data_IF_900645505229
#
_entry.id   IF_900645505229
#
_cell.length_a   1.000
_cell.length_b   1.000
_cell.length_c   1.000
_cell.angle_alpha   90.00
_cell.angle_beta   90.00
_cell.angle_gamma   90.00
#
_symmetry.space_group_name_H-M   'P 1'
#
loop_
_entity.id
_entity.type
_entity.pdbx_description
1 polymer ?
#
# COMPACT_ATOMS: atom_id res chain seq x y z
N UNK A 1 30.22 -24.23 11.54
CA UNK A 1 29.76 -23.16 12.62
C UNK A 1 29.21 -22.53 11.79
N UNK A 2 27.61 -22.57 12.53
CA UNK A 2 26.28 -21.81 12.21
C UNK A 2 26.04 -20.51 13.04
N UNK A 3 26.31 -19.57 11.82
CA UNK A 3 26.33 -18.47 12.87
C UNK A 3 24.84 -18.29 13.71
N UNK A 4 24.48 -17.21 14.53
CA UNK A 4 23.48 -17.12 15.59
C UNK A 4 22.77 -16.14 14.57
N UNK A 5 21.20 -16.35 14.70
CA UNK A 5 20.37 -15.52 14.26
C UNK A 5 20.33 -14.03 15.42
N UNK A 6 20.77 -13.32 14.68
CA UNK A 6 20.72 -11.88 16.05
C UNK A 6 19.13 -11.90 15.86
N UNK A 7 18.62 -11.52 16.59
CA UNK A 7 16.74 -11.47 17.14
C UNK A 7 17.42 -10.01 17.36
N UNK A 8 17.41 -8.99 16.44
CA UNK A 8 17.11 -7.39 17.29
C UNK A 8 15.63 -7.18 18.21
N UNK A 9 15.81 -6.57 19.26
CA UNK A 9 15.03 -6.55 20.05
C UNK A 9 14.12 -5.38 19.70
N UNK A 10 12.60 -5.76 19.89
CA UNK A 10 11.59 -5.41 19.80
C UNK A 10 11.69 -3.27 19.93
N UNK A 11 12.32 -3.90 21.15
CA UNK A 11 12.90 -1.94 21.12
C UNK A 11 13.28 -1.26 20.45
N UNK A 12 14.39 -1.55 19.62
CA UNK A 12 14.87 -0.86 18.27
C UNK A 12 14.34 -0.55 17.34
N UNK A 13 13.13 -1.45 17.09
CA UNK A 13 12.28 -1.18 15.96
C UNK A 13 11.24 -0.20 15.98
N UNK A 14 11.06 0.09 17.00
CA UNK A 14 10.48 1.10 17.22
C UNK A 14 10.77 2.18 17.41
N UNK A 15 11.89 2.46 17.89
CA UNK A 15 12.60 3.91 17.72
C UNK A 15 13.10 4.41 16.23
N UNK A 16 12.99 3.20 15.25
CA UNK A 16 13.09 3.22 13.67
C UNK A 16 11.89 4.43 13.68
N UNK A 17 9.94 4.18 13.36
CA UNK A 17 9.41 4.24 13.17
C UNK A 17 9.32 5.60 13.86
N UNK A 18 9.36 5.92 15.02
CA UNK A 18 9.38 7.52 15.74
C UNK A 18 10.74 8.39 14.44
N UNK A 19 11.11 8.21 14.18
CA UNK A 19 11.91 8.90 12.87
C UNK A 19 11.60 8.79 11.51
N UNK A 20 10.62 8.11 11.10
CA UNK A 20 10.53 8.12 9.60
C UNK A 20 9.89 9.44 9.26
N UNK A 21 9.35 10.42 9.73
CA UNK A 21 8.48 11.25 9.81
C UNK A 21 9.74 12.64 9.95
N UNK A 22 9.86 13.84 9.53
CA UNK A 22 10.94 15.10 9.10
C UNK A 22 10.48 15.82 10.41
N UNK A 23 11.27 15.54 11.50
CA UNK A 23 11.29 15.97 12.94
C UNK A 23 11.10 17.51 13.70
N UNK A 24 10.93 18.39 12.00
CA UNK A 24 10.77 20.00 12.07
C UNK A 24 9.90 20.19 11.43
N UNK A 25 10.55 19.64 9.83
CA UNK A 25 10.04 20.18 8.66
C UNK A 25 9.26 19.57 7.43
N UNK A 26 8.78 19.40 6.91
CA UNK A 26 8.98 18.34 6.14
C UNK A 26 8.67 18.99 4.75
N UNK A 27 8.11 20.01 4.44
CA UNK A 27 8.57 21.12 3.35
C UNK A 27 8.44 22.57 4.00
N UNK A 28 9.21 23.71 3.25
CA UNK A 28 9.50 24.88 3.53
C UNK A 28 7.80 25.48 4.24
N UNK A 29 8.00 26.13 5.13
CA UNK A 29 6.98 26.53 5.57
C UNK A 29 5.79 25.73 6.08
N UNK A 30 6.27 24.09 6.36
CA UNK A 30 4.98 23.41 7.17
C UNK A 30 6.12 22.76 8.05
N UNK A 31 5.31 23.46 9.62
CA UNK A 31 6.27 23.20 10.72
C UNK A 31 5.74 22.26 11.70
N UNK A 32 6.15 20.91 11.93
CA UNK A 32 5.84 19.94 12.95
C UNK A 32 5.09 20.75 13.99
N UNK A 33 3.72 20.62 14.50
CA UNK A 33 2.62 20.97 15.26
C UNK A 33 3.52 20.01 16.96
N UNK A 34 2.96 19.00 16.50
CA UNK A 34 3.12 18.03 18.15
C UNK A 34 5.09 17.24 17.77
N UNK A 35 5.05 16.32 18.13
CA UNK A 35 5.34 14.93 18.28
C UNK A 35 5.22 14.26 17.52
N UNK A 36 5.82 13.25 16.76
CA UNK A 36 5.34 12.12 15.90
C UNK A 36 4.19 11.02 16.93
N UNK A 37 3.16 11.07 16.83
CA UNK A 37 2.26 9.90 17.02
C UNK A 37 2.52 8.50 16.57
N UNK A 38 2.74 7.45 17.89
CA UNK A 38 2.49 6.51 16.94
C UNK A 38 0.86 5.61 17.39
N UNK A 39 0.53 4.66 16.07
CA UNK A 39 -0.88 3.85 16.77
C UNK A 39 -0.35 2.42 16.32
N UNK A 40 -0.97 1.01 17.04
CA UNK A 40 -0.83 -0.12 17.17
C UNK A 40 -2.15 -0.44 16.10
N UNK A 41 -2.29 -1.72 16.25
CA UNK A 41 -3.65 -2.28 16.08
C UNK A 41 -4.89 -1.92 16.84
N UNK A 42 -4.50 -1.71 18.16
CA UNK A 42 -5.22 -1.45 18.84
C UNK A 42 -6.37 -0.20 18.78
N UNK A 43 -4.86 0.62 18.93
CA UNK A 43 -5.60 2.43 18.27
C UNK A 43 -5.43 2.82 17.18
N UNK A 44 -5.35 2.14 16.46
CA UNK A 44 -5.49 2.90 14.79
C UNK A 44 -6.61 2.97 14.39
N UNK A 45 -7.89 2.59 14.96
CA UNK A 45 -9.08 2.36 14.58
C UNK A 45 -9.29 4.33 14.97
N UNK A 46 -8.95 4.31 16.09
CA UNK A 46 -9.40 6.13 16.98
C UNK A 46 -8.06 7.19 15.89
N UNK A 47 -7.45 6.83 14.93
CA UNK A 47 -6.75 8.00 14.38
C UNK A 47 -7.52 7.66 12.80
N UNK A 48 -7.90 6.52 12.33
CA UNK A 48 -8.44 6.69 10.65
C UNK A 48 -9.50 6.59 10.93
N UNK A 49 -10.88 6.59 11.25
CA UNK A 49 -11.98 6.68 11.89
C UNK A 49 -12.49 5.57 10.92
N UNK A 50 -12.36 4.22 11.27
CA UNK A 50 -13.02 2.95 10.95
C UNK A 50 -12.61 2.70 9.81
N UNK A 51 -10.86 3.49 9.22
CA UNK A 51 -11.03 2.76 7.87
C UNK A 51 -9.59 1.60 8.16
N UNK A 52 -9.11 1.31 9.17
CA UNK A 52 -8.21 0.83 9.87
C UNK A 52 -8.46 -1.26 9.54
N UNK A 53 -10.02 -1.10 9.46
CA UNK A 53 -10.36 -2.59 8.70
C UNK A 53 -9.37 -2.78 7.49
N UNK A 54 -9.31 -2.29 6.80
CA UNK A 54 -8.59 -2.39 5.48
C UNK A 54 -6.99 -2.79 5.74
N UNK A 55 -6.39 -2.32 6.68
CA UNK A 55 -5.28 -2.40 6.95
C UNK A 55 -4.79 -3.58 7.46
N UNK A 56 -5.08 -4.03 8.36
CA UNK A 56 -5.57 -5.42 8.84
C UNK A 56 -5.07 -6.86 8.17
N UNK A 57 -5.85 -7.23 7.00
CA UNK A 57 -5.31 -8.46 6.41
C UNK A 57 -3.52 -7.98 5.90
N UNK A 58 -3.84 -6.78 5.41
CA UNK A 58 -2.47 -6.59 4.87
C UNK A 58 -1.20 -6.89 5.75
N UNK A 59 -1.07 -7.37 7.24
CA UNK A 59 -0.55 -7.39 8.20
C UNK A 59 0.32 -6.14 8.77
N UNK A 60 -0.72 -5.42 9.18
CA UNK A 60 -0.58 -3.77 9.87
C UNK A 60 0.48 -3.73 10.92
N UNK A 61 1.41 -3.75 10.84
CA UNK A 61 2.47 -3.87 12.06
C UNK A 61 2.14 -2.37 13.07
N UNK A 62 2.32 -1.06 12.98
CA UNK A 62 2.71 0.24 13.22
C UNK A 62 2.22 1.31 12.47
N UNK A 63 2.10 2.44 12.53
CA UNK A 63 1.54 3.80 11.71
C UNK A 63 2.51 5.33 12.54
N UNK A 64 3.06 5.63 11.93
CA UNK A 64 3.68 6.55 12.56
C UNK A 64 3.12 8.08 11.88
N UNK A 65 2.72 8.90 12.55
CA UNK A 65 1.83 10.10 12.31
C UNK A 65 2.47 11.74 12.52
N UNK A 66 2.69 12.16 12.09
CA UNK A 66 2.56 14.16 12.34
C UNK A 66 1.90 14.55 11.22
N UNK A 67 1.49 15.66 12.19
CA UNK A 67 0.84 16.87 11.52
C UNK A 67 1.67 18.49 11.49
N UNK A 68 1.85 19.07 10.66
CA UNK A 68 2.95 20.06 9.74
C UNK A 68 1.89 21.38 9.92
N UNK A 69 1.54 22.38 10.34
CA UNK A 69 1.29 23.73 10.61
C UNK A 69 1.95 24.21 9.36
N UNK A 70 0.99 25.22 8.73
CA UNK A 70 1.15 25.77 7.48
C UNK A 70 1.66 27.46 7.95
N UNK A 71 2.84 27.69 8.47
CA UNK A 71 3.66 28.89 9.75
C UNK A 71 2.92 30.76 8.52
N UNK A 72 2.27 30.70 7.34
CA UNK A 72 1.68 31.44 6.86
C UNK A 72 -0.10 31.52 7.14
N UNK A 73 -0.54 30.48 7.61
CA UNK A 73 -1.99 29.98 7.22
C UNK A 73 -1.96 28.65 8.50
N UNK A 74 -2.03 29.30 9.27
CA UNK A 74 -2.18 27.93 10.69
C UNK A 74 -3.87 27.10 10.83
N UNK A 75 -4.60 27.60 9.84
CA UNK A 75 -6.04 26.68 9.53
C UNK A 75 -5.62 25.66 8.43
N UNK A 76 -4.65 25.82 7.79
CA UNK A 76 -4.39 25.00 6.98
C UNK A 76 -3.02 24.24 7.55
N UNK A 77 -3.51 22.58 6.81
CA UNK A 77 -2.03 21.66 7.83
C UNK A 77 -1.80 20.03 7.31
N UNK A 78 -0.54 20.11 7.16
CA UNK A 78 -0.54 18.58 6.18
C UNK A 78 -0.76 17.55 7.59
N UNK A 79 -1.26 16.14 7.42
CA UNK A 79 -1.39 15.22 8.32
C UNK A 79 -0.53 13.92 7.56
N UNK A 80 0.65 13.78 7.61
CA UNK A 80 1.59 12.72 7.26
C UNK A 80 1.59 11.45 8.30
N UNK A 81 1.34 10.31 7.22
CA UNK A 81 1.00 9.02 8.05
C UNK A 81 1.72 7.98 7.28
N UNK A 82 2.53 7.20 8.00
CA UNK A 82 3.06 6.08 7.42
C UNK A 82 3.26 4.60 8.19
N UNK A 83 2.34 3.91 7.83
CA UNK A 83 2.21 2.14 7.57
C UNK A 83 3.16 1.62 7.71
N UNK A 84 3.91 0.93 8.96
CA UNK A 84 4.56 -0.33 8.22
C UNK A 84 3.82 -1.53 8.53
N UNK A 85 3.50 -2.34 7.22
CA UNK A 85 2.99 -3.30 7.01
C UNK A 85 4.01 -4.76 6.85
N UNK A 86 3.42 -5.83 6.65
CA UNK A 86 4.35 -7.07 7.15
C UNK A 86 5.34 -7.44 5.65
N UNK A 87 4.88 -6.59 4.57
CA UNK A 87 5.63 -7.04 3.21
C UNK A 87 5.83 -5.91 2.23
N UNK A 88 6.74 -5.98 1.46
CA UNK A 88 6.66 -5.09 -0.17
C UNK A 88 5.09 -5.14 -0.57
N UNK A 89 4.75 -6.60 -0.57
CA UNK A 89 3.38 -6.81 -1.58
C UNK A 89 2.01 -6.25 -0.49
N UNK A 90 2.48 -6.24 0.76
CA UNK A 90 1.51 -5.74 1.75
C UNK A 90 1.21 -4.41 1.33
N UNK A 91 2.06 -3.62 1.72
CA UNK A 91 2.43 -2.21 1.33
C UNK A 91 1.76 -1.65 0.13
N UNK A 92 2.40 -2.86 -1.18
CA UNK A 92 1.55 -2.60 -2.67
C UNK A 92 0.12 -2.82 -2.48
N UNK A 93 -0.44 -3.77 -1.52
CA UNK A 93 -2.06 -3.71 -1.58
C UNK A 93 -2.68 -3.01 -1.12
N UNK A 94 -2.28 -2.17 0.24
CA UNK A 94 -2.92 -0.75 0.62
C UNK A 94 -2.68 0.13 -0.35
N UNK A 95 -1.58 0.48 -1.09
CA UNK A 95 -1.55 1.41 -2.09
C UNK A 95 -2.76 1.07 -3.49
N UNK A 96 -2.73 0.06 -3.71
CA UNK A 96 -3.26 -0.27 -5.06
C UNK A 96 -4.71 0.01 -4.60
N UNK A 97 -5.22 -0.60 -3.59
CA UNK A 97 -6.84 -0.19 -2.93
C UNK A 97 -6.69 1.26 -3.16
N UNK A 98 -6.26 2.45 -2.71
CA UNK A 98 -6.67 4.11 -3.03
C UNK A 98 -6.25 4.40 -4.49
N UNK A 99 -5.55 3.60 -5.24
CA UNK A 99 -4.82 3.84 -6.73
C UNK A 99 -5.95 4.00 -7.57
N UNK A 100 -5.59 4.94 -8.30
CA UNK A 100 -7.33 5.45 -9.36
C UNK A 100 -6.39 4.93 -10.84
N UNK A 101 -7.39 5.08 -12.19
CA UNK A 101 -6.44 4.54 -13.13
C UNK A 101 -6.33 6.52 -13.65
N UNK A 102 -6.84 7.39 -13.01
CA UNK A 102 -6.91 8.55 -13.65
C UNK A 102 -5.74 9.31 -12.81
N UNK A 103 -5.50 8.86 -12.22
CA UNK A 103 -4.42 9.43 -10.81
C UNK A 103 -3.44 10.33 -11.63
N UNK A 104 -2.48 11.47 -11.36
CA UNK A 104 -1.37 12.05 -11.47
C UNK A 104 -0.18 11.09 -10.56
N UNK A 105 0.35 10.50 -11.73
CA UNK A 105 2.03 9.59 -11.30
C UNK A 105 2.93 10.76 -10.76
N UNK A 106 3.63 10.23 -9.44
CA UNK A 106 4.57 10.54 -9.29
C UNK A 106 5.69 9.72 -8.76
N UNK A 107 6.66 9.64 -9.27
CA UNK A 107 7.81 8.71 -8.88
C UNK A 107 8.64 9.49 -7.37
N UNK A 108 8.22 9.04 -6.63
CA UNK A 108 8.54 8.67 -4.93
C UNK A 108 8.42 7.39 -4.91
N UNK A 109 9.60 6.59 -4.36
CA UNK A 109 9.61 5.01 -3.46
C UNK A 109 9.32 4.45 -4.45
N UNK A 110 8.48 3.41 -4.38
CA UNK A 110 8.88 2.20 -5.57
C UNK A 110 7.60 2.60 -6.89
N UNK A 111 6.51 3.72 -6.23
CA UNK A 111 5.27 4.43 -6.86
C UNK A 111 4.55 5.09 -5.99
N UNK A 112 4.24 6.15 -6.83
CA UNK A 112 3.51 6.81 -5.96
C UNK A 112 2.29 7.81 -6.99
N UNK A 113 0.96 8.39 -6.36
CA UNK A 113 0.25 9.02 -6.68
C UNK A 113 -0.46 10.26 -6.22
N UNK A 114 -0.65 11.53 -6.56
CA UNK A 114 -1.06 12.58 -6.12
C UNK A 114 -2.41 13.33 -6.80
N UNK A 115 -2.79 14.25 -5.71
CA UNK A 115 -4.01 14.92 -6.36
C UNK A 115 -3.88 16.31 -5.52
N UNK A 116 -4.77 17.12 -5.70
CA UNK A 116 -4.80 18.57 -4.99
C UNK A 116 -4.88 18.38 -3.66
N UNK A 117 -5.40 17.47 -3.09
CA UNK A 117 -5.93 16.93 -1.60
C UNK A 117 -4.75 16.39 -0.75
N UNK A 118 -4.20 15.13 -1.51
CA UNK A 118 -3.51 14.14 -1.00
C UNK A 118 -1.95 13.76 -2.00
N UNK A 119 -1.37 12.98 -1.12
CA UNK A 119 -0.06 12.09 -2.28
C UNK A 119 -0.24 10.86 -1.68
N UNK A 120 -0.09 9.95 -2.06
CA UNK A 120 0.11 8.21 -1.50
C UNK A 120 1.35 7.73 -2.30
N UNK A 121 1.99 7.14 -2.07
CA UNK A 121 3.15 5.93 -2.56
C UNK A 121 3.40 5.03 -1.41
N UNK A 122 4.31 4.08 -2.13
CA UNK A 122 5.01 2.82 -1.22
C UNK A 122 6.12 3.15 -1.31
N UNK A 123 7.15 2.43 -0.33
CA UNK A 123 8.69 1.96 -0.34
C UNK A 123 8.54 1.09 0.56
N UNK A 124 9.77 -0.36 -0.41
CA UNK A 124 9.39 -1.24 0.59
C UNK A 124 8.23 -1.62 1.21
N UNK A 125 8.49 -2.22 2.86
CA UNK A 125 6.95 -2.62 3.20
C UNK A 125 6.38 -1.26 3.77
N UNK A 126 6.64 -0.35 3.22
CA UNK A 126 6.23 1.34 4.14
C UNK A 126 4.98 1.80 2.74
N UNK A 127 4.06 2.01 3.57
CA UNK A 127 2.73 2.60 2.57
C UNK A 127 2.58 4.51 3.14
N UNK A 128 2.89 5.17 2.56
CA UNK A 128 2.80 6.65 2.89
C UNK A 128 1.38 7.33 2.82
N UNK A 129 0.84 8.16 3.30
CA UNK A 129 -0.45 8.50 2.78
C UNK A 129 -0.11 9.95 3.55
N UNK A 130 -0.66 10.76 2.42
CA UNK A 130 -0.14 12.50 3.28
C UNK A 130 -0.84 13.41 2.90
N UNK A 131 -1.99 13.61 3.55
CA UNK A 131 -3.22 14.92 3.31
C UNK A 131 -3.21 16.17 3.96
N UNK A 132 -4.05 17.23 3.13
CA UNK A 132 -4.02 18.52 2.98
C UNK A 132 -5.20 18.50 3.79
N UNK A 133 -5.30 19.28 4.92
CA UNK A 133 -7.10 20.14 5.93
C UNK A 133 -6.96 21.35 5.63
N UNK A 134 -7.77 21.64 5.35
CA UNK A 134 -8.24 23.51 5.57
C UNK A 134 -8.05 24.13 4.25
N UNK A 135 -7.88 23.35 3.54
CA UNK A 135 -7.82 23.66 2.07
C UNK A 135 -8.04 22.95 1.34
N UNK A 136 -8.68 22.86 -0.02
CA UNK A 136 -8.45 22.07 -1.66
C UNK A 136 -8.08 22.62 -2.84
N UNK A 137 -6.90 23.87 -2.17
CA UNK A 137 -6.13 24.35 -3.51
C UNK A 137 -4.72 24.21 -3.07
N UNK A 138 -4.54 23.29 -2.18
CA UNK A 138 -2.87 23.53 -1.61
C UNK A 138 -2.29 23.00 -2.82
N UNK A 139 -1.03 23.69 -3.41
CA UNK A 139 0.11 23.71 -4.66
C UNK A 139 0.64 22.12 -4.10
N UNK A 140 0.41 21.32 -5.26
CA UNK A 140 0.88 20.15 -5.28
C UNK A 140 2.36 19.39 -4.97
N UNK A 141 3.29 21.16 -5.11
CA UNK A 141 4.71 21.10 -4.64
C UNK A 141 5.30 21.05 -3.45
N UNK A 142 4.18 20.96 -2.13
CA UNK A 142 3.99 21.01 -0.99
C UNK A 142 4.19 19.69 -0.54
N UNK A 143 3.07 18.91 -0.69
CA UNK A 143 2.83 17.34 -0.79
C UNK A 143 3.74 16.78 -1.31
N UNK A 144 4.23 16.98 -2.80
CA UNK A 144 5.36 15.77 -3.23
C UNK A 144 6.61 16.12 -2.41
N UNK A 145 7.30 17.54 -2.45
CA UNK A 145 8.33 17.37 -1.17
C UNK A 145 8.19 17.25 -0.24
N UNK A 146 7.21 17.49 1.18
CA UNK A 146 7.06 16.40 1.84
C UNK A 146 7.47 14.80 1.67
N UNK A 147 6.57 14.51 1.10
CA UNK A 147 6.64 12.71 1.03
C UNK A 147 8.45 12.68 -0.14
N UNK A 148 8.89 13.21 -0.49
CA UNK A 148 10.42 13.24 -0.69
C UNK A 148 10.97 13.49 0.30
N UNK A 149 10.65 14.43 1.42
CA UNK A 149 11.33 14.16 2.52
C UNK A 149 11.47 12.56 3.76
N UNK A 150 9.69 12.73 3.43
CA UNK A 150 9.74 11.34 4.32
C UNK A 150 9.96 9.90 3.67
N UNK A 151 10.59 9.86 2.23
CA UNK A 151 10.77 8.83 1.34
C UNK A 151 12.63 9.11 1.89
N UNK A 152 13.28 9.82 1.90
CA UNK A 152 14.50 9.83 2.31
C UNK A 152 14.69 9.19 3.40
N UNK A 153 13.79 9.04 4.47
CA UNK A 153 13.62 8.87 6.24
C UNK A 153 13.75 7.15 6.15
N UNK A 154 12.82 6.46 5.25
CA UNK A 154 12.68 5.22 4.87
C UNK A 154 13.27 4.30 4.34
N UNK A 155 14.05 3.44 4.60
CA UNK A 155 14.79 2.24 3.73
C UNK A 155 14.74 2.26 2.35
N UNK A 156 15.83 2.49 1.69
CA UNK A 156 15.86 3.06 0.22
C UNK A 156 15.51 1.23 -0.32
N UNK A 157 14.17 1.57 -0.86
CA UNK A 157 13.69 0.39 -2.03
C UNK A 157 12.56 0.75 -2.79
N UNK A 158 13.13 1.16 -3.72
CA UNK A 158 12.41 1.66 -5.01
C UNK A 158 11.62 -0.21 -6.25
N UNK A 159 11.86 -0.81 -5.33
CA UNK A 159 11.64 -2.63 -5.60
C UNK A 159 10.09 -2.71 -5.92
N UNK A 160 9.64 -3.46 -7.36
CA UNK A 160 7.94 -3.51 -7.21
C UNK A 160 7.51 -4.96 -6.69
N UNK A 161 6.39 -5.41 -6.09
CA UNK A 161 6.57 -6.73 -5.81
C UNK A 161 6.58 -7.71 -6.96
N UNK A 162 7.72 -8.70 -6.79
CA UNK A 162 7.70 -9.64 -7.55
C UNK A 162 6.74 -10.63 -8.10
N UNK A 163 5.35 -11.01 -7.25
CA UNK A 163 4.09 -11.17 -7.66
C UNK A 163 3.32 -10.71 -9.29
N UNK A 164 3.90 -9.48 -9.05
CA UNK A 164 3.25 -8.78 -10.47
C UNK A 164 3.89 -9.28 -11.67
N UNK A 165 5.23 -9.84 -11.81
CA UNK A 165 5.97 -10.14 -12.92
C UNK A 165 5.28 -11.34 -13.94
N UNK A 166 3.99 -11.58 -13.03
CA UNK A 166 3.00 -12.48 -13.88
C UNK A 166 1.95 -11.74 -14.80
N UNK A 167 1.78 -10.35 -14.37
CA UNK A 167 0.83 -9.48 -15.34
C UNK A 167 2.32 -8.84 -16.11
N UNK A 168 3.08 -8.83 -16.30
CA UNK A 168 3.61 -7.86 -17.54
C UNK A 168 3.50 -8.79 -19.19
N UNK A 169 2.20 -9.04 -19.20
CA UNK A 169 1.45 -9.41 -20.25
C UNK A 169 0.98 -8.59 -20.88
N UNK A 170 1.47 -8.11 -23.15
CA UNK A 170 0.70 -6.79 -23.42
C UNK A 170 -1.03 -6.38 -23.02
N UNK A 171 -1.65 -7.79 -22.80
CA UNK A 171 -3.41 -7.60 -22.94
C UNK A 171 -3.41 -7.05 -21.09
N UNK A 172 -2.77 -6.63 -20.46
CA UNK A 172 -2.97 -6.44 -19.15
C UNK A 172 -3.16 -4.61 -19.05
N UNK A 173 -4.24 -4.09 -19.00
CA UNK A 173 -3.89 -2.99 -18.55
C UNK A 173 -3.49 -2.22 -17.52
N UNK A 174 -2.36 -1.47 -17.67
CA UNK A 174 -1.36 -1.05 -16.84
C UNK A 174 -1.78 -0.45 -15.52
N UNK A 175 -1.06 -0.39 -14.39
CA UNK A 175 -1.40 -0.31 -12.96
C UNK A 175 -2.87 -0.23 -12.91
N UNK A 176 -4.40 -1.48 -13.25
CA UNK A 176 -4.97 -2.28 -12.73
C UNK A 176 -4.79 -3.02 -12.20
N UNK A 177 -3.33 -3.28 -11.51
CA UNK A 177 -3.10 -4.84 -10.70
C UNK A 177 -3.30 -4.45 -9.15
N UNK A 178 -4.08 -5.51 -8.16
CA UNK A 178 -4.76 -4.95 -7.45
C UNK A 178 -4.03 -6.70 -6.34
N UNK A 179 -3.84 -5.84 -5.33
CA UNK A 179 -3.37 -7.14 -4.53
C UNK A 179 -4.72 -7.59 -3.19
N UNK A 180 -5.21 -8.27 -3.57
CA UNK A 180 -6.45 -8.95 -2.61
C UNK A 180 -5.54 -9.57 -0.88
N UNK A 181 -5.19 -9.20 -0.09
CA UNK A 181 -4.89 -9.89 1.18
C UNK A 181 -5.97 -11.06 1.78
N UNK A 182 -7.30 -10.87 1.11
CA UNK A 182 -7.88 -11.73 2.23
C UNK A 182 -9.62 -12.14 1.49
N UNK A 183 -9.63 -13.65 0.83
CA UNK A 183 -10.91 -13.92 0.30
C UNK A 183 -10.95 -12.79 -1.27
N UNK A 184 -9.73 -13.83 -1.91
CA UNK A 184 -10.36 -13.06 -3.28
C UNK A 184 -11.64 -13.78 -3.89
N UNK A 185 -12.42 -12.32 -4.41
CA UNK A 185 -13.16 -12.73 -5.52
C UNK A 185 -14.91 -12.90 -4.18
N UNK A 186 -14.77 -13.07 -3.06
CA UNK A 186 -15.48 -13.24 -2.03
C UNK A 186 -15.19 -14.68 -1.43
N UNK A 187 -14.12 -15.16 -2.21
CA UNK A 187 -14.39 -16.74 -1.86
C UNK A 187 -13.26 -16.63 -0.70
N UNK A 188 -13.88 -17.37 0.76
CA UNK A 188 -12.68 -17.82 1.75
C UNK A 188 -11.46 -19.07 1.21
N UNK A 189 -11.85 -19.29 0.09
CA UNK A 189 -10.92 -20.62 -0.63
C UNK A 189 -9.59 -20.09 -1.02
N UNK A 190 -9.71 -18.96 -1.55
CA UNK A 190 -8.56 -18.06 -2.19
C UNK A 190 -8.35 -16.81 -1.18
N UNK A 191 -7.26 -17.57 -0.22
CA UNK A 191 -6.78 -16.66 0.97
C UNK A 191 -6.21 -14.95 0.36
N UNK A 192 -5.55 -15.01 -0.79
CA UNK A 192 -4.89 -14.11 -0.93
C UNK A 192 -4.83 -13.94 -2.75
N UNK A 193 -4.61 -12.58 -3.25
CA UNK A 193 -4.25 -12.88 -4.64
C UNK A 193 -4.18 -11.66 -5.39
N UNK A 194 -3.88 -11.76 -6.68
CA UNK A 194 -3.69 -10.49 -7.47
C UNK A 194 -4.70 -10.42 -8.36
N UNK A 195 -5.39 -9.43 -8.71
CA UNK A 195 -6.10 -9.09 -10.17
C UNK A 195 -5.86 -7.99 -10.78
N UNK A 196 -6.38 -8.52 -12.19
CA UNK A 196 -5.76 -7.08 -13.20
C UNK A 196 -6.71 -7.09 -14.43
N UNK A 197 -6.93 -5.78 -14.64
CA UNK A 197 -7.71 -5.61 -15.95
C UNK A 197 -6.84 -6.19 -16.94
N UNK A 198 -7.25 -6.85 -17.79
CA UNK A 198 -7.04 -6.97 -19.37
C UNK A 198 -7.88 -6.42 -20.43
N UNK A 199 -7.30 -6.32 -21.76
CA UNK A 199 -8.36 -6.52 -23.06
C UNK A 199 -7.92 -7.38 -23.99
N UNK A 200 -8.71 -8.41 -23.84
CA UNK A 200 -8.62 -9.82 -25.05
C UNK A 200 -9.43 -10.01 -26.20
N UNK A 201 -8.75 -9.77 -27.35
CA UNK A 201 -9.40 -9.56 -28.74
C UNK A 201 -10.46 -8.41 -28.61
N UNK A 202 -10.84 -7.54 -28.24
CA UNK A 202 -11.51 -5.89 -27.47
C UNK A 202 -12.52 -6.39 -26.45
N UNK A 203 -12.59 -7.15 -25.66
CA UNK A 203 -13.13 -7.84 -24.61
C UNK A 203 -12.49 -7.37 -23.08
N UNK A 204 -12.72 -6.68 -22.38
CA UNK A 204 -12.68 -6.58 -21.07
C UNK A 204 -12.38 -7.64 -20.29
N UNK A 205 -11.49 -8.28 -20.02
CA UNK A 205 -11.11 -9.65 -18.87
C UNK A 205 -10.58 -8.90 -17.38
N UNK A 206 -10.77 -10.18 -16.65
CA UNK A 206 -9.97 -9.96 -15.49
C UNK A 206 -9.13 -11.05 -15.12
N UNK A 207 -7.88 -10.41 -14.70
CA UNK A 207 -6.80 -11.74 -14.98
C UNK A 207 -6.62 -11.89 -13.50
N UNK A 208 -6.80 -13.17 -12.65
CA UNK A 208 -6.35 -13.35 -11.62
C UNK A 208 -5.16 -14.55 -11.39
N UNK A 209 -4.30 -14.20 -10.56
CA UNK A 209 -3.18 -15.07 -9.89
C UNK A 209 -3.41 -15.46 -8.13
N UNK A 210 -3.23 -16.60 -8.46
CA UNK A 210 -3.56 -17.19 -6.65
C UNK A 210 -2.33 -17.52 -6.45
N UNK A 211 -1.18 -17.37 -5.70
CA UNK A 211 -0.06 -17.47 -5.25
C UNK A 211 -0.12 -18.65 -4.00
N UNK A 212 0.18 -19.54 -4.47
CA UNK A 212 0.59 -20.71 -3.52
C UNK A 212 1.66 -21.16 -2.41
N UNK A 213 2.12 -21.67 -1.81
CA UNK A 213 3.76 -22.46 -1.73
C UNK A 213 4.28 -23.05 -2.55
N UNK A 214 3.37 -24.00 -3.08
CA UNK A 214 4.11 -25.20 -3.84
C UNK A 214 2.84 -25.09 -4.96
N UNK A 215 3.58 -26.07 -5.95
CA UNK A 215 2.77 -26.57 -7.53
C UNK A 215 1.57 -27.42 -6.74
N UNK A 216 1.86 -28.19 -5.66
CA UNK A 216 0.70 -28.91 -5.40
C UNK A 216 -0.36 -28.30 -4.75
N UNK A 217 0.13 -27.09 -4.01
CA UNK A 217 -0.96 -25.91 -3.36
C UNK A 217 -1.36 -25.42 -4.45
N UNK A 218 -1.02 -24.84 -5.50
CA UNK A 218 -1.54 -24.14 -6.83
C UNK A 218 -2.56 -25.35 -7.21
N UNK A 219 -1.95 -26.48 -8.04
CA UNK A 219 -2.98 -27.30 -8.26
C UNK A 219 -4.26 -27.98 -7.86
N UNK A 220 -3.97 -27.96 -6.54
CA UNK A 220 -5.12 -28.00 -5.85
C UNK A 220 -6.55 -26.80 -5.45
N UNK A 221 -5.83 -25.26 -5.53
CA UNK A 221 -6.29 -24.36 -5.31
C UNK A 221 -6.93 -24.51 -6.47
N UNK A 222 -6.56 -24.68 -7.81
CA UNK A 222 -7.57 -23.94 -9.72
C UNK A 222 -8.18 -25.59 -9.31
N UNK A 223 -7.83 -27.00 -9.02
CA UNK A 223 -8.95 -27.59 -9.19
C UNK A 223 -10.17 -27.54 -8.42
N UNK A 224 -9.82 -27.15 -6.93
CA UNK A 224 -11.24 -26.52 -6.57
C UNK A 224 -12.10 -25.54 -7.36
N UNK A 225 -11.18 -24.56 -7.96
CA UNK A 225 -12.04 -23.46 -8.38
C UNK A 225 -12.99 -24.29 -9.59
N UNK A 226 -12.10 -24.81 -10.34
CA UNK A 226 -12.68 -25.59 -11.35
C UNK A 226 -14.02 -26.14 -10.97
N UNK A 227 -13.68 -27.06 -9.98
CA UNK A 227 -15.25 -28.02 -9.14
C UNK A 227 -16.19 -26.91 -9.21
N UNK A 228 -15.61 -25.73 -7.73
CA UNK A 228 -16.75 -24.71 -8.18
C UNK A 228 -17.65 -23.99 -8.93
N UNK A 229 -17.18 -23.78 -10.25
CA UNK A 229 -17.51 -23.08 -11.07
C UNK A 229 -18.73 -24.48 -11.90
N UNK A 230 -18.08 -25.56 -12.25
CA UNK A 230 -18.89 -26.31 -12.76
C UNK A 230 -20.01 -26.67 -11.98
N UNK A 231 -20.15 -26.40 -10.12
CA UNK A 231 -21.47 -27.11 -9.68
C UNK A 231 -22.22 -25.82 -9.57
N UNK A 232 -21.99 -24.47 -9.90
CA UNK A 232 -22.61 -23.22 -10.37
C UNK A 232 -22.93 -23.25 -11.64
N UNK A 233 -22.50 -24.33 -12.33
CA UNK A 233 -22.85 -24.06 -14.33
C UNK A 233 -22.32 -22.87 -15.20
N UNK A 234 -21.28 -22.58 -14.51
CA UNK A 234 -20.78 -21.60 -15.29
C UNK A 234 -19.87 -21.90 -16.28
N UNK A 235 -19.26 -21.49 -17.65
CA UNK A 235 -18.45 -22.13 -18.54
C UNK A 235 -17.34 -21.85 -18.44
N UNK A 236 -16.82 -22.80 -18.76
CA UNK A 236 -14.97 -23.55 -18.29
C UNK A 236 -14.66 -23.78 -19.54
N UNK A 237 -13.39 -22.64 -20.01
CA UNK A 237 -12.56 -23.25 -20.82
C UNK A 237 -11.31 -23.46 -20.55
N UNK A 238 -10.24 -24.29 -20.87
CA UNK A 238 -9.36 -24.66 -20.54
C UNK A 238 -8.66 -24.67 -21.71
N UNK A 239 -7.02 -23.81 -21.56
CA UNK A 239 -6.46 -23.91 -22.51
C UNK A 239 -4.77 -24.33 -22.27
#
# INVERSE_FOLDING_TARGET
>A
MSAPCVFAPVFAVDSLMENVLPARECTAGWIMKDKTALFTKETLADHINGEAELYFPYGFDLAATATYMNSKNPEVWIVADVYRMASLLDAFGIYSNYRKADAAWAMVGAEGFHSASQFMFYQGRYFVRIQVTGTTELREDALLTCGRAISRNLPFNAAYPRELEAFRIPAVVPKSERYIAQSVLGYDFFRRGITAAATVQGERVQVLVIPEDSQDGARKAFDRYCAYLKAEGKDLRLT
#
